data_IF_371619993028
#
_entry.id   IF_371619993028
#
_cell.length_a   1.000
_cell.length_b   1.000
_cell.length_c   1.000
_cell.angle_alpha   90.00
_cell.angle_beta   90.00
_cell.angle_gamma   90.00
#
_symmetry.space_group_name_H-M   'P 1'
#
loop_
_entity.id
_entity.type
_entity.pdbx_description
1 polymer ?
#
# COMPACT_ATOMS: atom_id res chain seq x y z
N UNK A 1 -3.12 -18.72 -5.32
CA UNK A 1 -3.18 -17.15 -4.86
C UNK A 1 -1.93 -17.37 -4.48
N UNK A 2 -0.79 -16.23 -4.87
CA UNK A 2 0.21 -16.30 -4.38
C UNK A 2 0.17 -14.59 -3.36
N UNK A 3 -0.91 -13.70 -3.85
CA UNK A 3 -0.90 -12.45 -3.21
C UNK A 3 -1.88 -12.40 -2.75
N UNK A 4 -1.97 -11.32 -1.70
CA UNK A 4 -2.93 -10.84 -0.60
C UNK A 4 -3.12 -9.46 -0.35
N UNK A 5 -4.29 -8.87 -0.96
CA UNK A 5 -4.78 -7.94 -0.68
C UNK A 5 -6.11 -7.34 0.14
N UNK A 6 -6.00 -6.46 1.36
CA UNK A 6 -6.84 -5.94 2.12
C UNK A 6 -7.35 -5.04 1.68
N UNK A 7 -8.82 -5.51 1.14
CA UNK A 7 -9.72 -4.22 1.41
C UNK A 7 -10.90 -3.88 2.64
N UNK A 8 -11.90 -2.80 2.80
CA UNK A 8 -12.20 -2.69 3.97
C UNK A 8 -12.48 -0.98 4.05
N UNK A 9 -13.34 -0.84 4.76
CA UNK A 9 -13.87 0.74 5.33
C UNK A 9 -12.12 1.46 5.97
N UNK A 10 -12.35 2.64 5.65
CA UNK A 10 -11.50 3.63 6.51
C UNK A 10 -11.48 3.61 7.83
N UNK A 11 -9.95 3.09 8.74
CA UNK A 11 -9.54 2.78 9.82
C UNK A 11 -10.23 1.74 10.22
N UNK A 12 -10.70 0.50 9.94
CA UNK A 12 -11.36 -0.82 9.80
C UNK A 12 -10.21 -1.36 10.58
N UNK A 13 -8.72 -0.62 10.77
CA UNK A 13 -7.47 -2.08 10.96
C UNK A 13 -6.58 -2.59 9.75
N UNK A 14 -6.88 -2.04 8.69
CA UNK A 14 -5.77 -2.75 7.53
C UNK A 14 -4.13 -2.26 7.93
N UNK A 15 -3.89 -1.39 7.85
CA UNK A 15 -2.55 -0.68 8.12
C UNK A 15 -2.03 -1.81 9.61
N UNK A 16 -2.53 -1.64 10.37
CA UNK A 16 -2.41 -2.04 11.58
C UNK A 16 -2.24 -3.82 11.31
N UNK A 17 -2.70 -4.32 10.76
CA UNK A 17 -2.45 -6.34 9.99
C UNK A 17 -1.62 -6.41 9.35
N UNK A 18 -0.95 -4.99 8.20
CA UNK A 18 0.01 -4.82 7.43
C UNK A 18 1.28 -5.01 8.72
N UNK A 19 1.47 -3.78 9.20
CA UNK A 19 2.37 -3.97 10.65
C UNK A 19 2.53 -5.09 11.21
N UNK A 20 1.81 -6.12 11.76
CA UNK A 20 1.78 -7.02 12.42
C UNK A 20 2.60 -8.11 11.81
N UNK A 21 2.04 -7.83 10.53
CA UNK A 21 2.47 -9.34 9.30
C UNK A 21 3.97 -9.17 9.07
N UNK A 22 4.37 -7.42 9.30
CA UNK A 22 6.10 -7.07 9.45
C UNK A 22 7.07 -7.26 9.90
N UNK A 23 6.32 -7.41 11.59
CA UNK A 23 7.23 -7.73 12.37
C UNK A 23 7.38 -8.92 12.18
N UNK A 24 6.88 -9.74 12.70
CA UNK A 24 6.68 -11.75 12.54
C UNK A 24 7.63 -12.21 11.07
N UNK A 25 7.47 -10.95 10.01
CA UNK A 25 8.22 -11.50 8.64
C UNK A 25 9.74 -11.48 9.00
N UNK A 26 10.75 -12.31 8.69
CA UNK A 26 11.92 -12.79 8.75
C UNK A 26 12.63 -12.82 7.52
N UNK A 27 12.16 -12.39 6.78
CA UNK A 27 12.95 -11.95 5.04
C UNK A 27 12.97 -10.64 5.12
N UNK A 28 13.44 -10.32 3.67
CA UNK A 28 13.64 -9.05 3.21
C UNK A 28 12.64 -8.65 2.72
N UNK A 29 12.01 -7.42 2.94
CA UNK A 29 10.96 -6.50 2.63
C UNK A 29 11.05 -5.75 1.75
N UNK A 30 10.75 -5.65 0.73
CA UNK A 30 10.48 -4.59 -0.35
C UNK A 30 9.05 -3.60 -0.75
N UNK A 31 8.78 -2.70 -1.38
CA UNK A 31 7.89 -2.02 -1.78
C UNK A 31 7.95 -0.57 -0.94
N UNK A 32 6.60 -0.01 -1.04
CA UNK A 32 6.23 1.20 0.09
C UNK A 32 5.39 0.79 0.71
N UNK A 33 4.91 1.84 1.68
CA UNK A 33 3.90 2.50 2.63
C UNK A 33 3.67 4.00 2.46
N UNK A 34 2.67 4.34 2.66
CA UNK A 34 1.88 5.43 2.65
C UNK A 34 1.35 5.77 3.91
N UNK A 35 1.01 6.83 4.36
CA UNK A 35 0.71 7.38 5.76
C UNK A 35 0.34 8.67 5.95
N UNK A 36 -0.53 9.60 6.79
CA UNK A 36 0.04 10.63 7.41
C UNK A 36 0.80 10.87 8.92
N UNK A 37 1.54 12.22 9.11
CA UNK A 37 2.43 12.35 9.78
C UNK A 37 1.67 12.94 10.69
N UNK A 38 2.61 13.78 11.98
CA UNK A 38 2.33 14.59 12.67
C UNK A 38 1.05 15.70 12.68
N UNK A 39 0.70 16.14 11.43
CA UNK A 39 0.23 17.08 10.60
C UNK A 39 -1.46 16.42 10.53
N UNK A 40 -1.58 15.16 10.80
CA UNK A 40 -2.66 14.27 10.55
C UNK A 40 -4.23 15.09 10.81
N UNK A 41 -4.05 15.39 12.09
CA UNK A 41 -5.28 16.20 12.49
C UNK A 41 -5.99 17.33 11.48
N UNK A 42 -4.95 18.08 11.09
CA UNK A 42 -4.84 19.63 10.32
C UNK A 42 -5.49 19.71 9.43
N UNK A 43 -6.24 19.91 8.87
CA UNK A 43 -7.34 20.12 7.60
C UNK A 43 -6.47 20.34 6.38
N UNK A 44 -5.41 20.89 6.69
CA UNK A 44 -3.98 20.93 5.50
C UNK A 44 -2.96 20.16 6.02
N UNK A 45 -2.78 18.83 5.10
CA UNK A 45 -1.61 18.04 5.83
C UNK A 45 -1.34 17.16 4.05
N UNK A 46 -0.01 16.54 4.77
CA UNK A 46 0.56 15.66 3.60
C UNK A 46 0.50 14.31 3.49
N UNK A 47 0.00 13.65 3.05
CA UNK A 47 0.52 11.98 2.78
C UNK A 47 2.38 12.26 2.20
N UNK A 48 2.21 10.70 3.10
CA UNK A 48 4.15 10.58 2.60
C UNK A 48 4.04 9.22 2.06
N UNK A 49 4.94 9.21 1.49
CA UNK A 49 5.10 7.76 0.90
C UNK A 49 6.56 7.50 1.16
N UNK A 50 7.03 6.39 1.44
CA UNK A 50 8.41 5.88 2.34
C UNK A 50 8.50 4.40 1.71
N UNK A 51 9.92 3.30 1.76
CA UNK A 51 10.33 1.90 1.50
C UNK A 51 9.34 1.10 2.99
N UNK A 52 8.92 0.62 2.56
CA UNK A 52 8.36 -0.59 3.14
C UNK A 52 9.17 -1.16 4.23
N UNK A 53 11.09 -1.18 4.01
CA UNK A 53 12.00 -1.66 4.40
C UNK A 53 12.59 -1.17 5.49
N UNK A 54 11.76 0.35 5.98
CA UNK A 54 12.74 1.42 6.57
C UNK A 54 11.13 1.76 7.54
N UNK A 55 11.61 2.80 8.58
CA UNK A 55 10.58 3.16 9.26
C UNK A 55 10.08 4.50 8.58
N UNK A 56 8.09 5.02 8.77
CA UNK A 56 8.36 5.65 8.27
C UNK A 56 8.64 7.66 8.06
N UNK A 57 8.74 8.21 7.32
CA UNK A 57 9.30 9.34 6.79
C UNK A 57 8.15 10.41 6.69
N UNK A 58 8.24 11.66 7.39
CA UNK A 58 6.92 12.57 7.55
C UNK A 58 7.93 13.72 7.39
N UNK A 59 8.95 13.63 6.23
CA UNK A 59 9.82 14.63 5.44
C UNK A 59 8.83 15.63 4.01
N UNK A 60 9.26 16.68 3.73
CA UNK A 60 8.91 16.70 2.03
C UNK A 60 9.67 16.04 1.36
N UNK A 61 10.36 15.69 1.10
CA UNK A 61 11.14 14.92 0.43
C UNK A 61 10.01 13.82 -0.15
N UNK A 62 9.60 13.00 1.04
CA UNK A 62 8.62 11.94 0.91
C UNK A 62 7.08 12.04 0.96
N UNK A 63 7.06 13.69 0.68
CA UNK A 63 5.06 13.89 0.47
C UNK A 63 4.91 13.57 -0.69
N UNK A 64 3.73 13.12 -1.22
CA UNK A 64 2.86 12.56 -2.09
C UNK A 64 2.23 13.05 -2.83
N UNK A 65 1.06 13.96 -1.63
CA UNK A 65 -0.49 14.61 -2.40
C UNK A 65 -0.12 15.30 -0.82
N UNK A 66 -0.87 16.36 -1.60
CA UNK A 66 -1.44 17.37 -0.38
C UNK A 66 -2.83 17.10 -0.21
N UNK A 67 -3.03 17.64 0.49
CA UNK A 67 -4.39 17.76 1.41
C UNK A 67 -5.09 19.00 1.84
N UNK A 68 -5.84 19.71 1.17
CA UNK A 68 -6.89 20.94 1.56
C UNK A 68 -7.64 21.01 2.26
N UNK A 69 -8.16 22.34 2.81
CA UNK A 69 -9.71 22.30 3.65
C UNK A 69 -10.59 22.80 2.40
N UNK A 70 -11.74 21.97 1.89
CA UNK A 70 -12.74 22.35 1.52
C UNK A 70 -12.71 21.13 -0.10
N UNK A 71 -11.26 21.38 -0.15
CA UNK A 71 -11.03 20.99 -1.96
C UNK A 71 -10.31 19.06 -1.82
N UNK A 72 -10.82 18.90 -3.05
CA UNK A 72 -9.91 17.82 -3.48
C UNK A 72 -8.32 17.68 -3.07
N UNK A 73 -7.79 16.69 -2.98
CA UNK A 73 -6.73 16.16 -2.57
C UNK A 73 -5.78 16.30 -4.29
N UNK A 74 -4.35 16.99 -4.14
CA UNK A 74 -3.78 16.70 -4.96
C UNK A 74 -2.69 16.23 -4.94
N UNK A 75 -2.32 15.54 -5.98
CA UNK A 75 -1.13 14.46 -5.81
C UNK A 75 0.36 15.52 -6.67
N UNK A 76 1.09 15.28 -5.71
CA UNK A 76 2.46 16.12 -6.42
C UNK A 76 3.03 15.57 -7.77
N UNK A 77 2.90 15.86 -8.82
CA UNK A 77 3.38 16.06 -9.90
C UNK A 77 4.91 15.27 -9.77
N UNK A 78 4.60 14.00 -10.73
CA UNK A 78 5.68 13.31 -10.54
C UNK A 78 6.39 12.22 -9.45
N UNK A 79 5.98 12.60 -8.24
CA UNK A 79 6.53 11.75 -6.60
C UNK A 79 5.86 10.48 -6.57
N UNK A 80 4.91 9.60 -7.25
CA UNK A 80 4.52 8.46 -7.00
C UNK A 80 5.45 8.17 -8.33
N UNK A 81 5.70 8.59 -9.07
CA UNK A 81 6.38 7.92 -10.64
C UNK A 81 7.91 7.50 -9.51
N UNK A 82 8.39 8.94 -9.24
CA UNK A 82 9.76 8.56 -8.93
C UNK A 82 10.41 7.82 -7.51
N UNK A 83 9.44 8.32 -6.53
CA UNK A 83 9.62 7.60 -5.40
C UNK A 83 8.64 6.21 -5.54
N UNK A 84 7.99 5.63 -5.70
CA UNK A 84 7.22 4.36 -5.87
C UNK A 84 7.47 3.39 -6.54
N UNK A 85 8.14 4.15 -7.56
CA UNK A 85 9.37 2.98 -8.98
C UNK A 85 10.55 2.33 -8.13
N UNK A 86 10.64 3.50 -7.57
CA UNK A 86 12.10 3.04 -6.57
C UNK A 86 11.94 2.46 -5.66
N UNK A 87 10.64 2.24 -4.70
CA UNK A 87 10.57 1.43 -3.42
C UNK A 87 10.07 -0.32 -4.12
N UNK A 88 9.83 -0.22 -5.49
CA UNK A 88 9.58 -1.70 -6.37
C UNK A 88 10.80 -2.05 -6.87
N UNK A 89 11.68 -1.94 -6.26
CA UNK A 89 13.02 -2.27 -6.94
C UNK A 89 13.72 -3.24 -6.13
N UNK A 90 14.62 -4.31 -6.13
CA UNK A 90 15.20 -5.13 -5.73
C UNK A 90 14.74 -6.84 -5.43
N UNK A 91 15.34 -7.44 -5.17
CA UNK A 91 14.93 -8.96 -4.95
C UNK A 91 14.40 -9.09 -3.44
N UNK A 92 13.32 -8.71 -3.06
CA UNK A 92 12.89 -9.21 -1.50
C UNK A 92 12.03 -10.35 -1.64
N UNK A 93 12.01 -11.02 -0.28
CA UNK A 93 11.25 -11.84 -0.07
C UNK A 93 9.88 -12.01 0.08
N UNK A 94 9.25 -10.55 0.10
CA UNK A 94 8.11 -10.08 0.50
C UNK A 94 8.23 -8.34 0.13
N UNK A 95 6.93 -7.92 -0.82
CA UNK A 95 6.28 -6.98 -1.55
C UNK A 95 5.86 -6.33 -0.60
N UNK A 96 5.40 -4.94 -0.35
CA UNK A 96 4.42 -4.50 0.42
C UNK A 96 3.81 -3.61 -0.93
N UNK A 97 2.45 -2.89 -0.52
CA UNK A 97 1.68 -2.07 -1.56
C UNK A 97 0.66 -1.03 -0.54
N UNK A 98 1.07 -0.76 0.36
CA UNK A 98 0.13 0.08 1.47
C UNK A 98 0.18 1.41 1.08
N UNK A 99 -1.01 2.25 0.54
CA UNK A 99 -2.10 1.20 0.02
C UNK A 99 -2.27 1.96 -1.62
N UNK A 100 -2.97 1.11 -2.51
CA UNK A 100 -2.87 0.99 -3.75
C UNK A 100 -4.46 2.02 -3.81
N UNK A 101 -4.69 3.19 -4.40
CA UNK A 101 -6.14 3.52 -4.37
C UNK A 101 -6.00 4.58 -5.52
N UNK A 102 -6.96 5.79 -5.41
CA UNK A 102 -6.97 6.63 -6.76
C UNK A 102 -6.23 7.88 -6.73
N UNK A 103 -5.30 8.01 -5.44
CA UNK A 103 -4.62 9.45 -5.50
C UNK A 103 -3.71 9.33 -6.37
N UNK A 104 -3.36 8.15 -6.48
CA UNK A 104 -2.06 7.67 -7.69
C UNK A 104 -2.57 7.40 -9.20
N UNK A 105 -3.35 7.96 -9.79
CA UNK A 105 -4.24 7.70 -10.80
C UNK A 105 -3.52 8.04 -11.58
N UNK A 106 -2.86 9.38 -12.22
CA UNK A 106 -2.30 9.63 -12.72
C UNK A 106 -0.92 9.06 -12.81
N UNK A 107 -0.48 8.70 -12.05
CA UNK A 107 1.22 7.70 -11.88
C UNK A 107 1.02 6.72 -12.65
N UNK A 108 1.06 6.81 -14.60
CA UNK A 108 1.63 5.40 -14.92
C UNK A 108 2.40 4.44 -14.72
N UNK A 109 3.78 4.97 -14.45
CA UNK A 109 4.26 3.89 -14.02
C UNK A 109 5.02 3.65 -13.31
N UNK A 110 4.41 4.28 -12.23
CA UNK A 110 3.99 3.37 -10.56
C UNK A 110 3.01 2.29 -10.78
N UNK A 111 1.81 2.81 -11.34
CA UNK A 111 0.87 1.47 -11.95
C UNK A 111 1.25 0.29 -12.46
N UNK A 112 1.98 0.29 -13.68
CA UNK A 112 2.39 -0.57 -13.98
C UNK A 112 3.49 -0.95 -13.71
N UNK A 113 5.02 -0.63 -12.98
CA UNK A 113 5.87 -1.25 -11.86
C UNK A 113 4.89 -2.21 -10.64
N UNK A 114 4.44 -1.66 -9.95
CA UNK A 114 3.48 -2.08 -9.27
C UNK A 114 2.12 -3.57 -9.53
N UNK A 115 1.66 -3.49 -10.85
CA UNK A 115 0.98 -4.70 -11.73
C UNK A 115 2.20 -5.84 -11.97
N UNK A 116 3.35 -5.37 -12.16
CA UNK A 116 4.45 -6.10 -12.64
C UNK A 116 4.83 -6.85 -11.56
N UNK A 117 4.49 -6.81 -10.22
CA UNK A 117 4.76 -7.77 -9.37
C UNK A 117 3.64 -8.73 -8.87
N UNK A 118 2.44 -8.36 -9.32
CA UNK A 118 1.61 -9.50 -9.49
C UNK A 118 1.71 -10.79 -10.58
N UNK A 119 2.76 -10.45 -11.11
CA UNK A 119 3.12 -11.55 -12.84
C UNK A 119 4.25 -12.53 -11.57
N UNK A 120 4.60 -12.06 -11.02
CA UNK A 120 5.93 -12.37 -10.57
C UNK A 120 5.50 -13.51 -9.37
N UNK A 121 6.97 -14.41 -8.88
CA UNK A 121 6.82 -15.56 -7.50
C UNK A 121 6.49 -15.20 -6.24
N UNK A 122 7.31 -13.84 -5.99
CA UNK A 122 7.69 -13.36 -4.95
C UNK A 122 6.48 -12.72 -4.08
N UNK A 123 5.67 -13.38 -2.96
CA UNK A 123 4.57 -13.00 -2.53
C UNK A 123 3.70 -11.34 -2.44
N UNK A 124 2.92 -10.61 -2.76
CA UNK A 124 2.40 -8.74 -2.81
C UNK A 124 1.56 -9.57 -1.31
N UNK A 125 1.70 -8.23 -0.30
CA UNK A 125 1.10 -7.50 0.79
C UNK A 125 0.41 -6.53 0.54
N UNK A 126 -0.38 -6.54 0.28
CA UNK A 126 -1.15 -5.31 0.00
C UNK A 126 -2.39 -4.71 0.55
N UNK A 127 -2.44 -3.19 0.33
CA UNK A 127 -4.16 -2.73 0.63
C UNK A 127 -4.33 -2.13 -0.43
N UNK A 128 -6.02 -1.92 -0.72
CA UNK A 128 -6.36 -2.13 -2.31
C UNK A 128 -7.71 -1.57 -1.77
N UNK A 129 -8.15 0.21 -2.21
CA UNK A 129 -9.57 0.76 -2.14
C UNK A 129 -10.28 0.15 -3.53
N UNK A 130 -11.45 -0.52 -3.03
CA UNK A 130 -12.47 -0.68 -4.24
C UNK A 130 -13.43 0.34 -4.13
N UNK A 131 -14.03 0.23 -5.13
CA UNK A 131 -15.42 0.76 -5.82
C UNK A 131 -14.93 1.91 -6.60
N UNK A 132 -13.44 2.13 -7.42
CA UNK A 132 -13.00 2.80 -8.46
C UNK A 132 -12.91 2.17 -9.64
N UNK A 133 -12.90 2.50 -10.67
CA UNK A 133 -12.23 1.89 -12.23
C UNK A 133 -10.92 2.07 -12.27
N UNK A 134 -10.00 1.23 -12.79
CA UNK A 134 -8.83 1.29 -12.90
C UNK A 134 -7.88 0.37 -12.41
N UNK A 135 -6.91 0.88 -12.81
CA UNK A 135 -5.77 0.46 -11.91
C UNK A 135 -5.68 -0.96 -10.45
N UNK A 136 -6.73 -0.16 -9.84
CA UNK A 136 -6.99 -0.86 -8.52
C UNK A 136 -8.17 -2.13 -8.73
N UNK A 137 -8.98 -1.85 -9.32
CA UNK A 137 -9.84 -2.88 -10.02
C UNK A 137 -8.68 -4.02 -10.54
N UNK A 138 -7.81 -3.63 -11.69
CA UNK A 138 -6.66 -4.96 -12.27
C UNK A 138 -6.15 -5.42 -11.03
N UNK A 139 -5.67 -4.93 -10.10
CA UNK A 139 -4.95 -5.68 -8.54
C UNK A 139 -6.56 -6.49 -7.73
N UNK A 140 -7.39 -6.12 -7.98
CA UNK A 140 -8.81 -6.43 -7.03
C UNK A 140 -9.07 -7.78 -7.80
N UNK A 141 -9.30 -7.95 -9.36
CA UNK A 141 -9.82 -8.96 -9.75
C UNK A 141 -8.59 -10.03 -10.45
N UNK A 142 -6.94 -9.41 -10.00
CA UNK A 142 -6.02 -10.16 -10.35
C UNK A 142 -6.09 -11.68 -10.48
N UNK A 143 -6.01 -12.65 -10.89
CA UNK A 143 -6.34 -13.92 -10.96
C UNK A 143 -5.07 -14.99 -9.57
N UNK A 144 -4.10 -13.80 -9.43
CA UNK A 144 -3.01 -14.50 -8.59
C UNK A 144 -3.52 -13.92 -6.66
N UNK A 145 -4.03 -12.52 -6.88
CA UNK A 145 -4.71 -12.03 -5.77
C UNK A 145 -6.01 -12.56 -5.05
N UNK A 146 -5.60 -13.02 -4.06
CA UNK A 146 -6.68 -12.92 -2.95
C UNK A 146 -6.84 -11.70 -2.33
N UNK A 147 -8.45 -11.07 -2.26
CA UNK A 147 -8.62 -10.17 -1.68
C UNK A 147 -9.37 -10.90 -0.15
N UNK A 148 -9.02 -9.79 0.75
CA UNK A 148 -9.61 -10.04 2.14
C UNK A 148 -10.45 -8.90 2.77
N UNK A 149 -11.74 -8.82 2.59
CA UNK A 149 -12.37 -7.58 3.94
C UNK A 149 -11.68 -7.33 4.87
N UNK A 150 -11.34 -7.19 5.40
CA UNK A 150 -10.99 -6.33 7.16
C UNK A 150 -12.37 -6.27 7.48
N UNK A 151 -12.44 -6.82 8.82
CA UNK A 151 -13.76 -6.30 9.78
C UNK A 151 -12.48 -6.19 11.02
N UNK A 152 -13.89 -5.88 12.13
CA UNK A 152 -13.42 -5.73 13.86
C UNK A 152 -13.54 -7.00 14.02
N UNK A 153 -14.15 -7.89 13.85
CA UNK A 153 -14.38 -9.27 14.16
C UNK A 153 -13.10 -10.29 13.31
N UNK A 154 -12.25 -9.95 12.50
CA UNK A 154 -11.51 -10.71 12.18
C UNK A 154 -10.04 -10.11 12.06
N UNK A 155 -9.47 -8.82 12.02
CA UNK A 155 -8.68 -7.90 11.63
C UNK A 155 -7.32 -8.97 12.98
N UNK A 156 -7.85 -9.18 14.03
CA UNK A 156 -7.14 -9.90 15.11
C UNK A 156 -6.52 -11.09 14.69
N UNK A 157 -6.80 -11.70 14.13
CA UNK A 157 -6.99 -13.10 13.89
C UNK A 157 -5.79 -13.11 11.87
N UNK A 158 -6.43 -12.36 11.51
CA UNK A 158 -5.77 -12.18 9.82
C UNK A 158 -4.28 -11.97 9.91
N UNK A 159 -3.53 -11.53 10.98
CA UNK A 159 -1.79 -11.12 10.90
C UNK A 159 -1.24 -13.18 10.38
N UNK A 160 -1.88 -13.61 11.64
CA UNK A 160 -1.42 -15.06 11.26
C UNK A 160 -1.49 -15.81 10.47
N UNK A 161 -3.38 -15.80 9.88
CA UNK A 161 -3.44 -16.49 9.09
C UNK A 161 -2.56 -16.21 7.29
N UNK A 162 -2.60 -14.67 7.73
CA UNK A 162 -1.71 -14.30 6.16
C UNK A 162 -0.25 -14.98 6.37
N UNK A 163 0.13 -14.84 7.43
CA UNK A 163 1.55 -15.11 7.44
C UNK A 163 1.97 -16.65 7.01
N UNK A 164 0.75 -17.43 7.30
CA UNK A 164 0.32 -18.97 6.91
C UNK A 164 0.24 -19.26 5.42
N UNK A 165 -0.18 -18.57 4.77
CA UNK A 165 -0.15 -18.04 3.93
C UNK A 165 0.29 -18.14 2.69
N UNK A 166 1.17 -16.63 3.09
CA UNK A 166 2.82 -16.26 2.37
C UNK A 166 3.79 -17.13 2.45
N UNK A 167 4.17 -17.93 3.61
CA UNK A 167 5.17 -18.66 3.46
C UNK A 167 4.62 -20.00 2.79
#
# INVERSE_FOLDING_TARGET
MRHIFLTGSVQCGKSTVITRVLEAWSGAVGGFRTGFGPDRACPERLLYLWSAAEPARYDQDHAVVKFFNGCAPEAIPGRFDAFGTACLTGTPTLWVMDECGRLERDALAFQQAALEKLEGDTPVLGVVREGFPGWTRSIADHPNVELITVTEDNRDALPGLILAKLR
#
